data_IF_840157723455
#
_entry.id   IF_840157723455
#
_cell.length_a   1.000
_cell.length_b   1.000
_cell.length_c   1.000
_cell.angle_alpha   90.00
_cell.angle_beta   90.00
_cell.angle_gamma   90.00
#
_symmetry.space_group_name_H-M   'P 1'
#
loop_
_entity.id
_entity.type
_entity.pdbx_description
1 polymer ?
#
# COMPACT_ATOMS: atom_id res chain seq x y z
N UNK A 1 -18.68 22.46 -14.31
CA UNK A 1 -18.91 21.58 -13.38
C UNK A 1 -17.19 20.97 -13.51
N UNK A 2 -16.64 21.22 -12.02
CA UNK A 2 -15.61 20.33 -11.63
C UNK A 2 -16.27 18.80 -11.21
N UNK A 3 -14.86 18.18 -12.00
CA UNK A 3 -15.00 16.62 -12.26
C UNK A 3 -13.87 16.05 -11.38
N UNK A 4 -13.86 15.04 -10.47
CA UNK A 4 -13.06 14.32 -9.88
C UNK A 4 -11.92 13.68 -10.86
N UNK A 5 -11.08 14.27 -10.87
CA UNK A 5 -9.82 13.56 -11.30
C UNK A 5 -9.01 12.52 -10.62
N UNK A 6 -8.71 12.74 -9.15
CA UNK A 6 -8.01 11.80 -8.58
C UNK A 6 -8.15 11.45 -6.81
N UNK A 7 -8.43 10.56 -6.31
CA UNK A 7 -8.76 10.13 -5.02
C UNK A 7 -7.20 10.67 -4.63
N UNK A 8 -7.06 11.23 -3.07
CA UNK A 8 -5.82 11.13 -2.80
C UNK A 8 -6.10 10.52 -1.29
N UNK A 9 -7.31 9.64 -1.15
CA UNK A 9 -7.14 8.74 -0.03
C UNK A 9 -6.64 7.42 0.26
N UNK A 10 -5.90 7.22 1.06
CA UNK A 10 -4.68 5.77 0.94
C UNK A 10 -3.72 6.19 -0.19
N UNK A 11 -3.61 7.10 -0.45
CA UNK A 11 -2.44 7.61 -1.58
C UNK A 11 -1.15 7.99 -0.91
N UNK A 12 0.16 7.28 -1.11
CA UNK A 12 1.24 7.21 -0.13
C UNK A 12 1.68 8.79 -0.93
N UNK A 13 2.00 9.30 -0.22
CA UNK A 13 2.68 11.23 -0.45
C UNK A 13 3.58 11.05 -1.22
N UNK A 14 4.46 10.34 -1.68
CA UNK A 14 5.74 10.49 -3.12
C UNK A 14 4.33 10.14 -4.14
N UNK A 15 3.27 9.17 -4.60
CA UNK A 15 2.49 9.35 -5.20
C UNK A 15 1.33 10.08 -5.19
N UNK A 16 0.97 11.11 -4.77
CA UNK A 16 0.46 12.51 -4.70
C UNK A 16 0.75 13.73 -5.05
N UNK A 17 2.21 13.20 -5.06
CA UNK A 17 3.11 14.60 -5.35
C UNK A 17 3.69 14.19 -6.88
N UNK A 18 4.17 13.26 -6.94
CA UNK A 18 4.25 12.98 -8.55
C UNK A 18 2.84 12.95 -9.46
N UNK A 19 1.55 12.96 -8.95
CA UNK A 19 0.84 13.33 -9.64
C UNK A 19 0.04 14.45 -9.61
N UNK A 20 0.63 15.52 -8.74
CA UNK A 20 0.65 17.00 -8.65
C UNK A 20 1.44 17.65 -9.99
N UNK A 21 2.38 16.86 -9.61
CA UNK A 21 3.87 17.06 -11.05
C UNK A 21 3.47 17.22 -11.92
N UNK A 22 2.84 16.28 -12.50
CA UNK A 22 2.26 15.19 -13.57
C UNK A 22 1.89 16.30 -14.48
N UNK A 23 0.26 16.47 -13.92
CA UNK A 23 -0.81 17.39 -14.01
C UNK A 23 -0.07 19.20 -14.23
N UNK A 24 0.63 19.28 -13.12
CA UNK A 24 1.47 20.79 -13.22
C UNK A 24 2.50 20.59 -14.59
N UNK A 25 2.99 19.98 -14.77
CA UNK A 25 3.58 19.52 -16.07
C UNK A 25 3.04 19.71 -17.73
N UNK A 26 2.19 19.36 -17.67
CA UNK A 26 1.37 19.43 -18.99
C UNK A 26 -0.17 20.38 -18.60
N UNK A 27 0.33 21.41 -17.56
CA UNK A 27 -0.49 22.83 -17.68
C UNK A 27 -1.94 22.25 -17.76
N UNK A 28 -2.39 21.39 -16.50
CA UNK A 28 -3.57 20.63 -16.58
C UNK A 28 -3.44 21.45 -15.00
N UNK A 29 -5.03 22.54 -14.70
CA UNK A 29 -5.36 23.13 -13.82
C UNK A 29 -6.25 22.49 -12.66
N UNK A 30 -5.86 22.05 -11.59
CA UNK A 30 -6.49 21.12 -10.71
C UNK A 30 -6.53 21.65 -9.35
N UNK A 31 -7.85 21.75 -8.51
CA UNK A 31 -7.91 22.12 -7.08
C UNK A 31 -7.96 20.54 -6.25
N UNK A 32 -7.50 20.84 -5.26
CA UNK A 32 -6.67 19.98 -3.85
C UNK A 32 -8.05 20.29 -3.03
N UNK A 33 -8.83 19.00 -2.98
CA UNK A 33 -9.36 19.25 -1.11
C UNK A 33 -8.78 18.65 -0.28
N UNK A 34 -8.70 19.28 0.68
CA UNK A 34 -8.21 18.73 2.25
C UNK A 34 -8.97 17.68 3.03
N UNK A 35 -8.73 16.36 3.99
CA UNK A 35 -9.50 15.43 4.51
C UNK A 35 -9.89 16.09 5.39
N UNK A 36 -9.07 17.38 5.94
CA UNK A 36 -9.88 18.23 7.38
C UNK A 36 -9.23 17.52 8.52
N UNK A 37 -9.61 18.20 9.47
CA UNK A 37 -8.91 17.65 11.22
C UNK A 37 -9.27 16.55 11.10
N UNK A 38 -10.62 16.12 11.14
CA UNK A 38 -11.11 14.79 11.48
C UNK A 38 -10.74 13.60 10.19
N UNK A 39 -10.37 13.95 9.65
CA UNK A 39 -10.49 12.59 8.12
C UNK A 39 -11.55 12.37 7.61
N UNK A 40 -12.98 12.80 7.33
CA UNK A 40 -13.56 12.59 7.44
C UNK A 40 -14.09 13.61 5.86
N UNK A 41 -13.42 14.12 5.36
CA UNK A 41 -13.88 14.87 3.78
C UNK A 41 -12.98 13.92 2.94
N UNK A 42 -13.60 14.05 1.61
CA UNK A 42 -13.17 13.51 0.56
C UNK A 42 -11.33 14.10 -0.21
N UNK A 43 -10.36 13.79 0.38
CA UNK A 43 -9.09 14.53 -0.37
C UNK A 43 -8.98 13.78 -1.35
N UNK A 44 -9.01 14.70 -2.72
CA UNK A 44 -9.03 14.21 -4.07
C UNK A 44 -8.46 15.88 -4.93
N UNK A 45 -8.09 15.36 -6.03
CA UNK A 45 -7.72 16.36 -7.38
C UNK A 45 -9.04 16.55 -8.05
N UNK A 46 -9.35 17.46 -7.96
CA UNK A 46 -10.35 17.69 -9.05
C UNK A 46 -9.89 18.51 -10.49
N UNK A 47 -10.35 18.53 -11.27
CA UNK A 47 -10.43 18.96 -12.79
C UNK A 47 -11.51 20.22 -12.79
N UNK A 48 -10.72 21.48 -13.61
CA UNK A 48 -11.74 22.34 -13.59
C UNK A 48 -12.13 22.69 -14.93
N UNK A 49 -11.22 22.08 -15.61
CA UNK A 49 -11.33 22.04 -17.25
C UNK A 49 -12.24 20.41 -17.75
N UNK A 50 -13.76 20.72 -17.87
CA UNK A 50 -14.44 19.54 -18.22
C UNK A 50 -13.69 19.10 -19.74
N UNK A 51 -13.53 19.76 -20.45
CA UNK A 51 -13.08 19.05 -22.05
C UNK A 51 -11.70 18.72 -21.56
N UNK A 52 -10.60 18.58 -20.79
CA UNK A 52 -9.64 18.21 -20.56
C UNK A 52 -9.75 16.88 -19.99
N UNK A 53 -10.74 16.54 -19.67
CA UNK A 53 -10.72 15.02 -18.35
C UNK A 53 -10.19 14.04 -18.88
N UNK A 54 -11.03 14.38 -20.74
CA UNK A 54 -10.25 12.54 -21.00
C UNK A 54 -8.84 12.68 -21.55
N UNK A 55 -8.37 14.26 -21.54
CA UNK A 55 -7.09 14.14 -21.88
C UNK A 55 -6.09 13.90 -20.65
N UNK A 56 -6.32 14.09 -19.34
CA UNK A 56 -6.14 14.29 -17.96
C UNK A 56 -6.08 12.66 -17.45
N UNK A 57 -7.68 11.77 -17.58
CA UNK A 57 -7.29 10.73 -17.01
C UNK A 57 -6.59 9.77 -18.10
N UNK A 58 -6.04 9.83 -19.55
CA UNK A 58 -4.96 9.08 -20.28
C UNK A 58 -3.97 9.19 -19.89
N UNK A 59 -3.26 10.39 -19.37
CA UNK A 59 -2.10 11.25 -18.56
C UNK A 59 -1.98 10.14 -17.60
N UNK A 60 -2.85 10.23 -16.33
CA UNK A 60 -3.02 9.50 -15.40
C UNK A 60 -3.16 7.87 -15.48
N UNK A 61 -3.63 7.27 -16.29
CA UNK A 61 -3.44 5.71 -16.92
C UNK A 61 -1.77 4.88 -17.51
N UNK A 62 -1.49 6.00 -17.86
CA UNK A 62 -0.43 6.42 -18.40
C UNK A 62 0.77 5.69 -17.25
N UNK A 63 0.59 7.14 -16.60
CA UNK A 63 1.69 7.51 -15.21
C UNK A 63 1.55 6.31 -14.55
N UNK A 64 0.07 5.26 -14.00
CA UNK A 64 -0.11 4.15 -13.21
C UNK A 64 0.38 2.89 -13.76
N UNK A 65 0.23 2.91 -15.07
CA UNK A 65 1.22 1.59 -15.36
C UNK A 65 2.73 1.84 -15.37
N UNK A 66 3.04 2.91 -16.38
CA UNK A 66 4.52 3.04 -15.54
C UNK A 66 4.91 2.85 -14.14
N UNK A 67 3.96 3.10 -13.01
CA UNK A 67 4.40 2.79 -11.42
C UNK A 67 4.26 1.69 -11.35
N UNK A 68 3.00 1.01 -11.85
CA UNK A 68 3.37 -0.13 -11.16
C UNK A 68 4.48 -1.20 -11.84
N UNK A 69 4.46 -0.83 -13.39
CA UNK A 69 5.46 -1.64 -13.47
C UNK A 69 6.89 -1.54 -12.58
N UNK A 70 7.18 -0.63 -12.74
CA UNK A 70 8.65 0.08 -11.62
C UNK A 70 8.49 -0.55 -10.22
N UNK A 71 7.76 -0.81 -9.61
CA UNK A 71 7.14 -1.11 -7.97
C UNK A 71 7.43 -2.42 -7.97
N UNK A 72 6.51 -3.34 -9.23
CA UNK A 72 7.21 -4.55 -9.55
C UNK A 72 8.42 -5.09 -9.84
N UNK A 73 9.13 -4.16 -10.64
CA UNK A 73 10.45 -5.04 -10.69
C UNK A 73 11.13 -4.42 -9.98
N UNK A 74 11.06 -3.52 -8.95
CA UNK A 74 11.83 -3.28 -7.60
C UNK A 74 11.21 -4.27 -6.93
N UNK A 75 10.18 -4.69 -6.21
CA UNK A 75 10.15 -5.88 -5.91
C UNK A 75 10.57 -7.15 -6.20
N UNK A 76 10.37 -7.79 -7.55
CA UNK A 76 10.97 -9.17 -7.94
C UNK A 76 12.68 -8.64 -7.72
N UNK A 77 13.21 -7.68 -7.94
CA UNK A 77 14.79 -7.29 -7.73
C UNK A 77 15.09 -7.81 -6.13
N UNK A 78 14.46 -6.87 -5.02
CA UNK A 78 14.43 -7.33 -3.76
C UNK A 78 14.44 -8.85 -3.56
N UNK A 79 13.36 -9.49 -4.23
CA UNK A 79 13.00 -10.87 -4.15
C UNK A 79 14.26 -11.94 -4.38
N UNK A 80 14.67 -11.43 -5.94
CA UNK A 80 15.86 -11.92 -6.27
C UNK A 80 16.90 -11.92 -5.32
N UNK A 81 17.72 -10.52 -4.83
CA UNK A 81 18.78 -10.16 -4.16
C UNK A 81 18.76 -10.51 -2.27
N UNK A 82 17.54 -10.97 -2.02
CA UNK A 82 17.45 -11.27 -0.60
C UNK A 82 15.96 -11.76 0.18
N UNK A 83 15.41 -12.82 -0.84
CA UNK A 83 13.98 -12.98 -0.55
C UNK A 83 13.92 -12.27 0.98
N UNK A 84 12.40 -11.89 1.57
CA UNK A 84 11.72 -12.07 2.53
C UNK A 84 11.90 -13.03 3.25
N UNK A 85 12.45 -12.94 4.87
CA UNK A 85 12.42 -13.82 5.66
C UNK A 85 10.93 -14.84 5.57
N UNK A 86 11.19 -15.92 4.75
CA UNK A 86 10.16 -17.12 4.48
C UNK A 86 9.59 -17.84 5.59
N UNK A 87 8.85 -18.01 6.50
CA UNK A 87 9.12 -19.17 7.77
C UNK A 87 9.91 -20.05 7.72
N UNK A 88 10.42 -20.73 6.47
CA UNK A 88 11.23 -21.50 5.55
C UNK A 88 12.74 -21.58 6.14
N UNK A 89 12.87 -19.75 5.87
CA UNK A 89 14.24 -19.36 6.02
C UNK A 89 14.46 -18.67 7.79
N UNK A 90 13.06 -18.15 8.39
CA UNK A 90 13.10 -17.85 10.02
C UNK A 90 13.65 -19.39 10.53
N UNK A 91 13.00 -20.47 10.29
CA UNK A 91 12.97 -21.54 10.88
C UNK A 91 14.67 -21.94 10.66
N UNK A 92 15.26 -21.55 9.71
CA UNK A 92 16.51 -22.28 9.28
C UNK A 92 17.57 -21.08 10.10
N UNK A 93 17.41 -20.23 9.96
CA UNK A 93 18.26 -19.10 10.78
C UNK A 93 18.50 -19.30 12.16
N UNK A 94 16.65 -19.39 12.69
CA UNK A 94 16.69 -19.20 14.39
C UNK A 94 15.82 -20.38 15.24
N UNK A 95 16.45 -21.62 14.65
CA UNK A 95 15.59 -22.92 15.07
C UNK A 95 15.50 -23.08 16.19
N UNK A 96 16.09 -22.80 17.50
CA UNK A 96 15.99 -22.51 18.84
C UNK A 96 14.88 -21.92 19.13
N UNK A 97 14.95 -20.97 18.67
CA UNK A 97 14.18 -19.44 19.32
C UNK A 97 12.57 -20.10 18.58
N UNK A 98 11.87 -20.93 17.79
CA UNK A 98 10.94 -21.82 17.05
C UNK A 98 10.61 -22.45 17.93
N UNK A 99 12.00 -23.69 18.47
CA UNK A 99 10.90 -24.71 19.13
C UNK A 99 10.73 -24.35 20.61
N UNK A 100 11.53 -22.62 21.11
CA UNK A 100 11.30 -22.00 22.28
C UNK A 100 9.42 -22.13 22.14
N UNK A 101 9.22 -20.72 21.02
CA UNK A 101 7.68 -20.73 21.37
C UNK A 101 6.80 -21.87 20.83
N UNK A 102 7.00 -22.66 19.98
CA UNK A 102 6.08 -24.03 19.86
C UNK A 102 6.25 -25.01 21.08
N UNK A 103 7.23 -24.76 22.08
CA UNK A 103 7.14 -25.39 23.07
C UNK A 103 6.06 -24.11 23.97
N UNK A 104 6.55 -23.27 24.22
CA UNK A 104 5.19 -22.56 25.08
C UNK A 104 4.01 -22.39 24.78
N UNK A 105 4.00 -22.52 23.68
CA UNK A 105 2.49 -22.86 23.09
C UNK A 105 1.39 -24.10 23.33
N UNK A 106 2.29 -25.14 22.84
CA UNK A 106 2.47 -26.75 23.03
C UNK A 106 1.75 -26.54 24.54
N UNK A 107 2.91 -26.00 25.37
CA UNK A 107 2.29 -26.12 27.19
C UNK A 107 1.47 -25.83 27.64
N UNK A 108 1.10 -24.37 26.85
CA UNK A 108 -0.25 -23.92 27.15
C UNK A 108 -1.45 -24.72 26.98
N UNK A 109 -1.05 -25.01 25.62
CA UNK A 109 -2.65 -25.69 25.07
C UNK A 109 -2.83 -27.07 25.54
N UNK A 110 -1.46 -27.96 25.66
CA UNK A 110 -1.90 -28.95 27.06
C UNK A 110 -2.17 -28.87 28.27
N UNK A 111 -2.05 -28.06 29.09
CA UNK A 111 -2.92 -27.14 30.51
C UNK A 111 -4.18 -26.81 29.89
N UNK A 112 -4.39 -26.39 28.91
CA UNK A 112 -5.81 -25.50 28.86
C UNK A 112 -6.75 -27.04 28.57
N UNK A 113 -6.33 -28.03 27.68
CA UNK A 113 -6.75 -29.18 26.95
C UNK A 113 -6.99 -30.56 27.87
N UNK A 114 -5.77 -30.59 29.25
CA UNK A 114 -5.98 -31.22 30.29
C UNK A 114 -6.79 -30.85 31.20
N UNK A 115 -6.57 -29.35 31.74
CA UNK A 115 -7.93 -28.95 32.84
C UNK A 115 -9.12 -29.56 32.21
N UNK A 116 -9.98 -29.33 30.67
CA UNK A 116 -10.91 -29.55 30.34
C UNK A 116 -11.31 -30.80 30.31
N UNK A 117 -10.44 -32.02 29.95
CA UNK A 117 -10.54 -33.07 30.20
C UNK A 117 -10.12 -33.97 31.70
N UNK A 118 -9.33 -33.28 32.46
CA UNK A 118 -9.70 -33.88 33.99
C UNK A 118 -10.44 -33.15 34.92
N UNK A 119 -11.77 -32.76 34.51
CA UNK A 119 -13.22 -32.59 35.05
C UNK A 119 -14.21 -34.07 34.82
#
# INVERSE_FOLDING_TARGET
>A
MAKLLFRLRHVPDDEAEEVRQLLAAHAIEVYETDAGNWGISMPALWLQDEERYDEACALLEQYQRDRAERVRAEYESLKAQGGEPSLLSTLRTQPLRVLLYVGLSAGVLYLSVSSFFRF
#
